data_IF_217609305088
#
_entry.id   IF_217609305088
#
_cell.length_a   1.000
_cell.length_b   1.000
_cell.length_c   1.000
_cell.angle_alpha   90.00
_cell.angle_beta   90.00
_cell.angle_gamma   90.00
#
_symmetry.space_group_name_H-M   'P 1'
#
loop_
_entity.id
_entity.type
_entity.pdbx_description
1 polymer ?
#
# COMPACT_ATOMS: atom_id res chain seq x y z
N UNK A 1 0.74 42.00 8.03
CA UNK A 1 -0.08 41.12 7.66
C UNK A 1 0.52 40.22 6.42
N UNK A 2 1.42 40.96 5.82
CA UNK A 2 2.07 40.23 4.39
C UNK A 2 3.55 39.14 4.62
N UNK A 3 4.24 38.80 5.79
CA UNK A 3 5.10 38.18 6.52
C UNK A 3 4.27 36.94 6.23
N UNK A 4 3.24 36.58 7.19
CA UNK A 4 2.65 34.66 7.57
C UNK A 4 2.54 34.09 6.26
N UNK A 5 1.66 35.11 5.39
CA UNK A 5 1.00 34.84 3.62
C UNK A 5 2.43 34.00 2.69
N UNK A 6 3.72 35.06 3.11
CA UNK A 6 4.45 34.44 2.68
C UNK A 6 5.33 33.04 2.54
N UNK A 7 5.36 32.85 3.92
CA UNK A 7 5.96 31.59 4.49
C UNK A 7 5.21 30.39 4.83
N UNK A 8 3.83 30.62 4.51
CA UNK A 8 2.54 29.82 4.35
C UNK A 8 2.80 29.43 3.11
N UNK A 9 2.40 30.33 2.15
CA UNK A 9 3.21 30.05 0.90
C UNK A 9 4.40 28.94 0.37
N UNK A 10 5.15 29.38 1.30
CA UNK A 10 6.90 28.36 0.94
C UNK A 10 6.61 27.40 1.68
N UNK A 11 5.63 27.13 2.40
CA UNK A 11 5.45 26.08 3.86
C UNK A 11 4.67 24.78 2.18
N UNK A 12 3.46 25.60 1.85
CA UNK A 12 2.88 24.28 0.67
C UNK A 12 3.89 24.18 -0.54
N UNK A 13 4.91 25.27 -1.27
CA UNK A 13 5.66 25.27 -2.00
C UNK A 13 6.75 24.05 -1.93
N UNK A 14 6.76 24.10 -0.76
CA UNK A 14 8.28 22.96 0.04
C UNK A 14 7.04 21.51 -0.06
N UNK A 15 6.69 21.57 0.50
CA UNK A 15 5.39 20.28 0.55
C UNK A 15 5.23 19.70 -1.11
N UNK A 16 4.62 20.89 -1.48
CA UNK A 16 4.51 20.17 -3.32
C UNK A 16 5.97 19.77 -3.77
N UNK A 17 6.94 19.82 -3.60
CA UNK A 17 8.10 20.26 -4.31
C UNK A 17 8.36 18.63 -3.75
N UNK A 18 8.31 18.57 -2.60
CA UNK A 18 8.75 16.82 -1.58
C UNK A 18 8.12 16.04 -2.39
N UNK A 19 6.76 16.20 -2.59
CA UNK A 19 5.99 15.21 -2.92
C UNK A 19 6.49 14.80 -4.50
N UNK A 20 6.60 15.89 -5.47
CA UNK A 20 6.91 15.47 -6.80
C UNK A 20 8.33 14.87 -6.91
N UNK A 21 9.12 14.80 -5.84
CA UNK A 21 10.11 14.32 -5.94
C UNK A 21 10.31 12.87 -5.67
N UNK A 22 9.65 13.16 -4.21
CA UNK A 22 8.77 11.50 -4.03
C UNK A 22 8.52 10.64 -5.04
N UNK A 23 7.49 10.85 -5.91
CA UNK A 23 6.79 10.60 -6.79
C UNK A 23 7.66 10.23 -7.48
N UNK A 24 8.66 11.19 -7.96
CA UNK A 24 9.64 10.92 -8.79
C UNK A 24 10.26 9.31 -8.94
N UNK A 25 10.72 9.80 -7.43
CA UNK A 25 11.54 8.48 -6.59
C UNK A 25 11.14 7.67 -7.23
N UNK A 26 9.68 6.83 -6.71
CA UNK A 26 8.58 6.18 -7.04
C UNK A 26 8.78 5.29 -8.48
N UNK A 27 8.70 6.39 -9.32
CA UNK A 27 8.61 5.89 -10.58
C UNK A 27 9.97 5.15 -10.97
N UNK A 28 11.22 6.50 -10.64
CA UNK A 28 12.41 5.94 -10.43
C UNK A 28 12.79 4.12 -10.38
N UNK A 29 12.59 4.18 -9.52
CA UNK A 29 12.51 2.61 -8.46
C UNK A 29 11.58 1.46 -9.11
N UNK A 30 10.51 1.59 -9.60
CA UNK A 30 9.74 1.17 -10.55
C UNK A 30 10.24 1.17 -12.11
N UNK A 31 10.99 1.95 -12.94
CA UNK A 31 11.36 1.71 -14.40
C UNK A 31 12.81 0.76 -13.68
N UNK A 32 13.59 0.68 -12.70
CA UNK A 32 14.79 0.29 -12.48
C UNK A 32 14.40 -1.26 -12.42
N UNK A 33 13.35 -1.11 -11.31
CA UNK A 33 13.09 -3.21 -11.30
C UNK A 33 12.73 -3.38 -12.82
N UNK A 34 11.56 -2.95 -13.48
CA UNK A 34 11.19 -3.33 -14.55
C UNK A 34 12.50 -3.53 -15.63
N UNK A 35 13.23 -2.37 -15.57
CA UNK A 35 14.69 -2.94 -16.49
C UNK A 35 15.60 -4.26 -15.91
N UNK A 36 15.53 -4.39 -14.89
CA UNK A 36 16.05 -5.66 -14.52
C UNK A 36 15.21 -7.06 -14.32
N UNK A 37 13.99 -7.17 -14.91
CA UNK A 37 13.58 -8.00 -15.63
C UNK A 37 12.55 -8.78 -14.21
N UNK A 38 12.64 -7.38 -12.86
CA UNK A 38 11.94 -8.12 -11.56
C UNK A 38 10.81 -7.42 -11.46
N UNK A 39 10.41 -6.67 -11.95
CA UNK A 39 8.98 -5.93 -11.90
C UNK A 39 7.99 -6.08 -13.39
N UNK A 40 7.28 -7.15 -13.55
CA UNK A 40 6.31 -7.64 -14.40
C UNK A 40 4.73 -7.72 -13.86
N UNK A 41 3.92 -7.27 -14.80
CA UNK A 41 1.96 -7.84 -14.50
C UNK A 41 2.48 -9.32 -14.56
N UNK A 42 1.77 -9.69 -13.61
CA UNK A 42 1.48 -11.52 -13.51
C UNK A 42 0.01 -11.58 -12.67
N UNK A 43 -0.29 -12.34 -13.77
CA UNK A 43 -1.60 -13.30 -13.22
C UNK A 43 -1.20 -14.54 -12.96
N UNK A 44 -1.86 -15.10 -11.22
CA UNK A 44 -1.93 -16.06 -10.81
C UNK A 44 -3.11 -16.84 -10.49
N UNK A 45 -3.24 -18.16 -11.23
CA UNK A 45 -4.24 -18.98 -11.27
C UNK A 45 -4.24 -19.63 -9.96
N UNK A 46 -5.27 -19.97 -9.43
CA UNK A 46 -5.60 -21.06 -8.30
C UNK A 46 -4.21 -21.99 -8.05
N UNK A 47 -4.42 -22.89 -9.28
CA UNK A 47 -3.21 -23.64 -9.37
C UNK A 47 -1.14 -23.32 -8.87
N UNK A 48 -1.72 -21.96 -8.98
CA UNK A 48 0.20 -21.29 -8.70
C UNK A 48 0.21 -21.05 -7.24
N UNK A 49 -0.86 -21.25 -6.44
CA UNK A 49 -1.08 -20.57 -4.80
C UNK A 49 -1.13 -21.88 -4.69
N UNK A 50 -0.56 -22.16 -3.33
CA UNK A 50 -0.50 -23.38 -2.45
C UNK A 50 -1.36 -22.42 -0.67
N UNK A 51 -2.18 -23.46 -1.13
CA UNK A 51 -3.23 -23.32 -0.10
C UNK A 51 -3.57 -24.00 1.63
N UNK A 52 -3.13 -23.25 2.28
CA UNK A 52 -3.35 -24.03 4.07
C UNK A 52 -4.70 -23.70 4.55
N UNK A 53 -5.26 -24.22 5.35
CA UNK A 53 -6.92 -24.36 5.73
C UNK A 53 -8.10 -23.69 5.13
N UNK A 54 -7.81 -24.38 4.03
CA UNK A 54 -8.81 -24.55 2.90
C UNK A 54 -9.28 -25.24 1.84
N UNK A 55 -10.05 -25.79 1.86
CA UNK A 55 -10.41 -26.84 1.14
C UNK A 55 -11.29 -26.31 -0.21
N UNK A 56 -10.83 -27.04 -1.52
CA UNK A 56 -11.56 -26.89 -2.98
C UNK A 56 -12.72 -27.98 -2.86
N UNK A 57 -13.91 -27.15 -3.35
CA UNK A 57 -15.13 -27.43 -3.70
C UNK A 57 -15.54 -27.66 -5.28
N UNK A 58 -15.00 -28.97 -5.08
CA UNK A 58 -15.43 -29.85 -6.97
C UNK A 58 -16.73 -29.32 -7.40
N UNK A 59 -17.15 -28.82 -8.50
CA UNK A 59 -18.27 -29.33 -8.88
C UNK A 59 -19.21 -28.01 -9.53
N UNK A 60 -18.34 -26.95 -9.04
CA UNK A 60 -18.66 -25.91 -9.43
C UNK A 60 -18.96 -25.23 -11.15
N UNK A 61 -20.14 -24.44 -11.25
CA UNK A 61 -19.69 -24.01 -13.11
C UNK A 61 -18.74 -22.81 -13.25
N UNK A 62 -18.66 -22.10 -12.09
CA UNK A 62 -17.70 -20.88 -12.85
C UNK A 62 -16.74 -20.42 -11.53
N UNK A 63 -14.90 -20.68 -11.87
CA UNK A 63 -14.47 -20.07 -11.13
C UNK A 63 -13.88 -21.29 -10.13
N UNK A 64 -13.07 -20.70 -9.37
CA UNK A 64 -12.73 -21.85 -8.35
C UNK A 64 -13.63 -21.58 -6.64
N UNK A 65 -13.68 -22.26 -6.65
CA UNK A 65 -14.79 -22.24 -5.25
C UNK A 65 -13.55 -22.91 -3.87
N UNK A 66 -13.66 -22.56 -2.93
CA UNK A 66 -13.04 -23.15 -1.69
C UNK A 66 -13.53 -22.81 -0.34
N UNK A 67 -13.79 -23.64 0.61
CA UNK A 67 -14.20 -23.07 1.84
C UNK A 67 -12.71 -23.04 2.66
N UNK A 68 -13.27 -21.99 3.58
CA UNK A 68 -12.02 -22.19 4.54
C UNK A 68 -12.37 -22.82 5.87
N UNK A 69 -11.31 -23.91 6.03
CA UNK A 69 -11.38 -25.13 6.86
C UNK A 69 -11.04 -24.48 8.68
N UNK A 70 -10.54 -23.53 8.93
CA UNK A 70 -10.24 -22.62 10.01
C UNK A 70 -10.30 -21.33 9.77
N UNK A 71 -9.84 -20.36 11.31
CA UNK A 71 -10.29 -19.25 11.57
C UNK A 71 -8.63 -18.87 10.76
N UNK A 72 -7.67 -19.35 9.66
CA UNK A 72 -6.50 -18.58 9.59
C UNK A 72 -6.21 -19.36 7.82
N UNK A 73 -6.93 -19.05 7.66
CA UNK A 73 -7.30 -19.37 5.81
C UNK A 73 -6.04 -18.99 4.93
N UNK A 74 -4.87 -19.88 4.28
CA UNK A 74 -3.72 -18.68 4.02
C UNK A 74 -3.63 -19.35 2.22
N UNK A 75 -3.71 -18.46 1.81
CA UNK A 75 -3.03 -18.80 0.08
C UNK A 75 -1.89 -18.34 -0.20
N UNK A 76 -1.16 -19.07 -0.56
CA UNK A 76 0.56 -18.88 -0.19
C UNK A 76 1.43 -18.82 -2.36
N UNK A 77 1.82 -17.82 -2.56
CA UNK A 77 2.81 -17.85 -3.37
C UNK A 77 3.70 -17.31 -3.56
N UNK A 78 4.93 -18.21 -4.27
CA UNK A 78 6.53 -18.07 -3.70
C UNK A 78 7.36 -17.27 -5.23
N UNK A 79 7.91 -16.78 -5.17
CA UNK A 79 8.16 -15.93 -6.12
C UNK A 79 9.40 -17.32 -6.90
N UNK A 80 9.09 -17.28 -8.46
CA UNK A 80 9.90 -18.31 -9.32
C UNK A 80 11.53 -17.86 -9.14
N UNK A 81 11.78 -16.62 -8.89
CA UNK A 81 13.10 -16.23 -8.68
C UNK A 81 13.76 -15.70 -7.50
N UNK A 82 14.73 -16.59 -6.72
CA UNK A 82 15.29 -16.64 -5.72
C UNK A 82 15.69 -15.24 -4.77
N UNK A 83 16.22 -13.99 -6.04
CA UNK A 83 16.04 -12.78 -5.67
C UNK A 83 14.58 -11.61 -5.60
N UNK A 84 13.96 -12.91 -5.68
CA UNK A 84 12.19 -12.26 -5.71
C UNK A 84 11.70 -11.45 -6.76
N UNK A 85 10.85 -10.80 -6.59
CA UNK A 85 10.46 -9.77 -7.59
C UNK A 85 9.86 -8.54 -6.91
N UNK A 86 9.81 -6.95 -7.47
CA UNK A 86 9.57 -5.85 -7.01
C UNK A 86 7.80 -5.85 -7.15
N UNK A 87 7.39 -5.66 -5.53
CA UNK A 87 5.80 -5.46 -6.25
C UNK A 87 5.31 -3.94 -5.46
N UNK A 88 4.55 -3.58 -6.18
CA UNK A 88 4.01 -2.30 -6.01
C UNK A 88 2.75 -2.21 -5.52
N UNK A 89 1.57 -2.92 -5.71
CA UNK A 89 0.31 -3.15 -5.63
C UNK A 89 0.40 -5.04 -5.81
N UNK A 90 -0.76 -5.59 -5.00
CA UNK A 90 -1.10 -6.95 -5.57
C UNK A 90 -2.45 -6.32 -5.61
N UNK A 91 -4.02 -7.35 -6.60
CA UNK A 91 -4.81 -6.99 -6.82
C UNK A 91 -5.57 -8.71 -6.67
N UNK A 92 -6.41 -8.80 -5.55
CA UNK A 92 -6.90 -10.15 -5.34
C UNK A 92 -8.36 -9.86 -5.95
N UNK A 93 -8.84 -10.90 -6.97
CA UNK A 93 -10.39 -11.02 -7.30
C UNK A 93 -11.11 -11.91 -6.39
N UNK A 94 -11.95 -11.74 -5.98
CA UNK A 94 -12.51 -13.11 -5.15
C UNK A 94 -13.96 -12.25 -4.71
N UNK A 95 -14.60 -13.68 -4.42
CA UNK A 95 -16.28 -13.26 -3.94
C UNK A 95 -16.46 -14.12 -2.82
N UNK A 96 -16.68 -13.70 -1.74
CA UNK A 96 -17.28 -14.47 -0.68
C UNK A 96 -18.96 -14.68 -0.40
N UNK A 97 -19.29 -15.88 -0.27
CA UNK A 97 -20.74 -16.14 -0.21
C UNK A 97 -21.43 -15.39 1.27
N UNK A 98 -20.75 -15.40 2.49
CA UNK A 98 -20.71 -15.11 3.71
C UNK A 98 -19.74 -14.04 3.83
N UNK A 99 -20.40 -12.60 4.52
CA UNK A 99 -18.95 -11.60 4.67
C UNK A 99 -18.16 -12.05 5.94
N UNK A 100 -16.92 -12.35 4.94
CA UNK A 100 -14.85 -12.43 6.11
C UNK A 100 -15.54 -11.14 6.63
N UNK A 101 -14.30 -11.49 7.44
CA UNK A 101 -13.82 -10.27 8.13
C UNK A 101 -12.86 -9.24 7.04
N UNK A 102 -11.42 -8.80 7.72
CA UNK A 102 -10.46 -8.54 7.46
C UNK A 102 -9.97 -9.49 6.42
N UNK A 103 -9.70 -9.07 4.82
CA UNK A 103 -8.62 -9.37 3.99
C UNK A 103 -6.89 -8.91 4.37
N UNK A 104 -6.46 -9.78 4.28
CA UNK A 104 -4.87 -9.49 4.85
C UNK A 104 -3.67 -10.17 3.79
N UNK A 105 -2.56 -9.08 3.28
CA UNK A 105 -1.62 -9.65 2.75
C UNK A 105 -0.19 -9.72 3.84
N UNK A 106 0.29 -10.48 3.99
CA UNK A 106 2.03 -10.65 4.35
C UNK A 106 2.59 -10.94 3.13
N UNK A 107 3.94 -10.15 3.38
CA UNK A 107 5.43 -11.01 2.31
C UNK A 107 6.52 -11.46 3.39
N UNK A 108 7.45 -11.53 2.40
CA UNK A 108 8.89 -11.78 2.68
C UNK A 108 9.53 -11.45 2.13
N UNK A 109 10.69 -10.90 2.38
CA UNK A 109 11.36 -10.32 1.76
C UNK A 109 12.77 -11.61 1.70
N UNK A 110 13.60 -11.46 0.27
CA UNK A 110 14.31 -12.50 -0.10
C UNK A 110 15.70 -13.14 1.28
N UNK A 111 15.06 -14.25 1.66
CA UNK A 111 16.10 -14.84 2.99
C UNK A 111 15.70 -14.63 4.22
N UNK A 112 14.19 -13.94 4.20
CA UNK A 112 13.97 -13.94 5.08
C UNK A 112 13.09 -15.38 5.65
N UNK A 113 13.33 -16.13 6.70
CA UNK A 113 12.70 -17.22 7.03
C UNK A 113 11.13 -16.85 7.42
N UNK A 114 10.76 -16.43 7.91
CA UNK A 114 8.97 -15.90 8.81
C UNK A 114 8.57 -14.79 8.46
N UNK A 115 7.09 -14.82 8.49
CA UNK A 115 6.38 -13.40 8.25
C UNK A 115 6.20 -12.82 9.27
N UNK A 116 6.37 -11.61 9.09
CA UNK A 116 6.19 -10.62 10.32
C UNK A 116 4.87 -9.67 10.14
N UNK A 117 4.77 -9.22 11.27
CA UNK A 117 3.17 -7.91 11.37
C UNK A 117 3.94 -7.07 10.74
N UNK A 118 5.11 -6.71 10.73
CA UNK A 118 5.87 -5.28 10.45
C UNK A 118 5.53 -5.48 8.94
N UNK A 119 5.40 -6.39 8.20
CA UNK A 119 5.02 -6.70 6.57
C UNK A 119 4.02 -7.02 6.67
N UNK A 120 2.77 -6.57 6.76
CA UNK A 120 1.22 -6.79 6.59
C UNK A 120 0.66 -5.34 5.92
N UNK A 121 -0.47 -6.08 4.90
CA UNK A 121 -1.33 -4.97 4.46
C UNK A 121 -2.55 -5.43 4.34
N UNK A 122 -3.11 -4.44 5.12
CA UNK A 122 -4.88 -4.49 4.88
C UNK A 122 -5.78 -4.54 3.42
N UNK A 123 -6.43 -4.84 3.06
CA UNK A 123 -6.81 -4.77 1.82
C UNK A 123 -7.91 -3.53 1.66
N UNK A 124 -7.85 -3.06 0.91
CA UNK A 124 -8.79 -2.05 -0.10
C UNK A 124 -9.88 -2.64 -1.11
N UNK A 125 -11.12 -2.61 -0.28
CA UNK A 125 -11.89 -3.06 -1.44
C UNK A 125 -12.55 -1.85 -2.50
N UNK A 126 -12.11 -1.87 -3.92
CA UNK A 126 -11.61 -1.33 -5.35
C UNK A 126 -12.72 -1.30 -5.47
N UNK A 127 -13.57 -2.49 -5.69
CA UNK A 127 -14.91 -2.63 -6.29
C UNK A 127 -15.68 -3.42 -5.96
N UNK A 128 -16.72 -4.46 -6.14
CA UNK A 128 -17.46 -5.62 -5.95
C UNK A 128 -16.33 -6.88 -6.10
N UNK A 129 -16.03 -7.44 -5.31
CA UNK A 129 -15.18 -8.79 -5.90
C UNK A 129 -13.27 -8.65 -5.81
N UNK A 130 -13.03 -7.22 -5.75
CA UNK A 130 -12.02 -6.76 -6.32
C UNK A 130 -11.10 -5.88 -4.57
N UNK A 131 -9.92 -6.55 -3.86
CA UNK A 131 -9.73 -6.49 -2.68
C UNK A 131 -8.08 -6.15 -3.37
N UNK A 132 -7.20 -4.56 -3.19
CA UNK A 132 -6.54 -4.15 -3.52
C UNK A 132 -5.24 -4.46 -2.12
N UNK A 133 -3.98 -4.74 -1.89
CA UNK A 133 -2.83 -4.31 -1.33
C UNK A 133 -1.94 -3.27 -2.12
N UNK A 134 -1.47 -2.18 -1.14
CA UNK A 134 -0.39 -1.66 -1.51
C UNK A 134 0.65 -1.60 -0.64
N UNK A 135 1.89 -2.39 -1.63
CA UNK A 135 3.17 -2.49 -1.09
C UNK A 135 3.95 -1.48 -1.04
N UNK A 136 3.59 -0.04 -1.48
CA UNK A 136 4.85 0.88 -1.56
C UNK A 136 5.75 0.60 -2.10
N UNK A 137 6.17 -0.76 -2.99
CA UNK A 137 7.35 -0.96 -3.30
C UNK A 137 8.42 -1.38 -2.70
N UNK A 138 8.39 -2.65 -2.80
CA UNK A 138 9.81 -3.59 -1.97
C UNK A 138 9.68 -4.84 -2.95
N UNK A 139 10.80 -5.59 -2.42
CA UNK A 139 11.37 -6.78 -3.23
C UNK A 139 10.70 -7.79 -2.43
N UNK A 140 10.28 -9.10 -2.93
CA UNK A 140 9.40 -10.07 -2.29
C UNK A 140 9.61 -11.17 -2.82
N UNK A 141 9.63 -12.43 -1.87
CA UNK A 141 10.50 -13.81 -2.12
C UNK A 141 9.06 -14.84 -1.76
N UNK A 142 7.78 -14.39 -1.17
CA UNK A 142 6.63 -15.21 -0.66
C UNK A 142 5.61 -14.19 -0.27
N UNK A 143 4.34 -14.40 -0.75
CA UNK A 143 3.16 -13.39 -0.41
C UNK A 143 2.59 -14.83 0.17
N UNK A 144 1.68 -14.21 1.06
CA UNK A 144 0.72 -14.89 2.15
C UNK A 144 -0.51 -14.14 1.78
N UNK A 145 -1.75 -14.55 1.47
CA UNK A 145 -3.16 -13.74 1.19
C UNK A 145 -3.93 -14.64 2.35
N UNK A 146 -4.77 -13.78 3.39
CA UNK A 146 -5.37 -14.55 4.28
C UNK A 146 -6.77 -14.07 3.65
N UNK A 147 -7.62 -14.91 3.50
CA UNK A 147 -9.42 -14.34 2.58
C UNK A 147 -10.03 -13.72 4.04
N UNK A 148 -9.66 -14.23 5.35
CA UNK A 148 -10.89 -14.00 6.10
C UNK A 148 -10.40 -14.55 7.20
N UNK A 149 -10.57 -14.36 8.52
CA UNK A 149 -10.10 -15.23 10.07
C UNK A 149 -11.52 -15.19 10.82
N UNK A 150 -12.33 -16.44 9.79
CA UNK A 150 -13.68 -16.92 10.63
C UNK A 150 -13.31 -18.29 9.65
N UNK A 151 -13.30 -19.41 10.13
CA UNK A 151 -13.74 -20.63 9.38
C UNK A 151 -15.24 -20.79 9.19
N UNK A 152 -14.95 -21.96 8.03
CA UNK A 152 -16.25 -21.94 7.18
C UNK A 152 -17.01 -21.05 6.08
N UNK A 153 -15.82 -20.10 5.75
CA UNK A 153 -16.31 -19.15 4.57
C UNK A 153 -16.30 -19.63 3.44
N UNK A 154 -17.38 -19.58 2.57
CA UNK A 154 -17.10 -19.79 1.06
C UNK A 154 -16.87 -18.83 0.04
N UNK A 155 -15.62 -18.88 -0.73
CA UNK A 155 -15.02 -18.05 -1.56
C UNK A 155 -15.26 -18.58 -2.83
N UNK A 156 -15.39 -17.49 -3.87
CA UNK A 156 -15.09 -18.01 -5.00
C UNK A 156 -13.97 -17.07 -5.42
N UNK A 157 -13.00 -17.81 -5.91
CA UNK A 157 -11.53 -17.15 -6.10
C UNK A 157 -11.77 -16.35 -7.88
N UNK A 158 -11.30 -15.72 -8.16
CA UNK A 158 -11.31 -15.29 -9.69
C UNK A 158 -9.88 -14.73 -9.86
N UNK A 159 -9.03 -14.98 -9.19
CA UNK A 159 -7.27 -14.71 -9.56
C UNK A 159 -6.72 -13.65 -8.80
N UNK A 160 -5.22 -13.80 -8.85
CA UNK A 160 -4.18 -12.50 -8.21
C UNK A 160 -3.84 -11.73 -9.32
N UNK A 161 -3.48 -10.64 -9.43
CA UNK A 161 -2.59 -9.74 -10.43
C UNK A 161 -1.44 -8.96 -9.50
N UNK A 162 -0.57 -9.61 -9.69
CA UNK A 162 0.92 -8.79 -9.42
C UNK A 162 0.89 -7.79 -10.07
N UNK A 163 1.34 -6.41 -10.15
CA UNK A 163 1.59 -5.42 -10.49
C UNK A 163 0.21 -4.87 -11.81
N UNK A 164 -1.01 -4.69 -11.04
CA UNK A 164 -2.03 -4.77 -12.22
C UNK A 164 -1.46 -3.47 -13.03
N UNK A 165 -1.64 -3.10 -14.22
CA UNK A 165 -1.35 -2.00 -15.11
C UNK A 165 -1.48 -0.59 -14.40
N UNK A 166 -0.89 0.44 -14.30
CA UNK A 166 -1.30 1.43 -13.68
C UNK A 166 -0.89 2.84 -14.86
N UNK A 167 -1.32 3.64 -15.19
CA UNK A 167 -0.64 5.01 -15.03
C UNK A 167 0.15 5.46 -14.28
N UNK A 168 0.96 5.80 -14.99
CA UNK A 168 2.61 6.70 -14.50
C UNK A 168 2.41 7.79 -13.19
N UNK A 169 0.96 8.13 -13.42
CA UNK A 169 0.28 9.22 -12.95
C UNK A 169 -0.30 8.69 -11.39
N UNK A 170 0.20 7.55 -11.23
CA UNK A 170 -0.60 6.98 -9.84
C UNK A 170 0.55 7.19 -9.18
N UNK A 171 1.50 7.37 -9.51
CA UNK A 171 2.97 7.92 -8.56
C UNK A 171 2.48 9.31 -7.70
N UNK A 172 1.94 10.28 -8.23
CA UNK A 172 1.40 11.34 -7.78
C UNK A 172 -0.40 11.86 -6.90
N UNK A 173 -0.65 10.40 -7.17
CA UNK A 173 -1.97 10.57 -6.69
C UNK A 173 -1.37 10.40 -5.38
N UNK A 174 -2.05 11.37 -4.06
CA UNK A 174 -1.69 11.28 -2.70
C UNK A 174 -2.42 10.25 -2.36
N UNK A 175 -2.42 9.42 -1.09
CA UNK A 175 -3.32 8.64 -0.12
C UNK A 175 -4.25 9.62 0.29
N UNK A 176 -5.46 9.69 1.18
CA UNK A 176 -5.82 9.97 2.34
C UNK A 176 -5.28 10.40 3.14
N UNK A 177 -4.32 9.45 3.14
CA UNK A 177 -3.39 10.84 4.68
C UNK A 177 -3.08 11.73 3.98
N UNK A 178 -2.18 11.03 3.33
CA UNK A 178 -0.62 12.14 2.72
C UNK A 178 -1.65 13.46 2.18
N UNK A 179 -2.58 13.31 1.74
CA UNK A 179 -3.79 14.93 1.29
C UNK A 179 -4.11 15.16 2.37
N UNK A 180 -4.53 15.09 3.62
CA UNK A 180 -4.85 15.62 5.03
C UNK A 180 -3.74 16.10 5.63
N UNK A 181 -2.67 15.53 5.49
CA UNK A 181 -1.11 15.99 6.18
C UNK A 181 -0.34 17.03 5.44
N UNK A 182 -0.60 16.58 4.17
CA UNK A 182 -0.06 18.05 3.38
C UNK A 182 -1.13 19.18 2.86
N UNK A 183 -2.10 19.24 3.44
CA UNK A 183 -2.84 20.37 3.74
C UNK A 183 -2.96 20.94 5.32
N UNK A 184 -3.15 20.26 6.08
CA UNK A 184 -2.59 20.49 7.39
C UNK A 184 -1.70 20.72 8.44
N UNK A 185 -0.46 20.03 7.88
CA UNK A 185 0.92 20.11 8.02
C UNK A 185 1.54 21.97 7.91
N UNK A 186 1.44 22.61 6.71
CA UNK A 186 1.79 23.45 6.70
C UNK A 186 1.39 24.98 7.52
N UNK A 187 0.22 24.70 7.57
CA UNK A 187 -0.62 25.86 8.59
C UNK A 187 -0.15 25.88 9.75
N UNK A 188 -0.04 24.65 10.52
CA UNK A 188 0.19 24.41 12.33
C UNK A 188 1.46 24.66 12.27
N UNK A 189 2.70 24.13 11.07
CA UNK A 189 3.83 24.75 11.36
C UNK A 189 4.40 26.49 10.83
N UNK A 190 3.75 26.93 10.15
CA UNK A 190 3.81 28.19 10.05
C UNK A 190 3.31 29.26 11.54
N UNK A 191 2.78 28.32 11.75
CA UNK A 191 1.95 28.87 13.01
C UNK A 191 2.67 29.21 14.30
N UNK A 192 3.56 27.63 14.58
CA UNK A 192 4.41 27.30 15.23
C UNK A 192 5.74 28.12 15.16
N UNK A 193 6.16 28.57 14.23
CA UNK A 193 7.32 28.90 13.49
C UNK A 193 7.29 30.85 13.93
N UNK A 194 5.61 31.18 13.63
CA UNK A 194 5.37 32.52 13.97
C UNK A 194 5.67 32.88 15.29
N UNK A 195 4.96 32.01 16.26
CA UNK A 195 4.70 32.38 17.67
C UNK A 195 6.62 31.93 18.20
N UNK A 196 7.11 30.99 17.72
CA UNK A 196 8.26 30.90 18.01
C UNK A 196 9.60 32.01 18.01
N UNK A 197 9.05 32.72 17.01
CA UNK A 197 9.69 33.92 16.34
C UNK A 197 9.81 35.14 17.20
N UNK A 198 7.84 35.23 17.09
CA UNK A 198 7.89 36.78 18.12
C UNK A 198 8.33 36.43 19.29
N UNK A 199 8.79 35.20 19.89
CA UNK A 199 9.23 35.19 21.32
C UNK A 199 10.94 35.10 21.45
N UNK A 200 11.48 35.26 19.99
CA UNK A 200 12.66 35.31 19.81
C UNK A 200 12.94 36.56 19.61
N UNK A 201 12.34 37.47 18.59
CA UNK A 201 12.46 38.93 18.40
C UNK A 201 12.75 39.69 19.74
N UNK A 202 13.60 40.42 19.84
CA UNK A 202 14.00 41.39 20.95
C UNK A 202 13.29 42.63 20.66
N UNK A 203 12.76 43.09 21.42
CA UNK A 203 11.65 44.08 21.84
C UNK A 203 12.38 44.99 21.29
N UNK A 204 12.05 46.23 20.64
CA UNK A 204 12.82 47.07 19.83
C UNK A 204 12.77 48.09 21.26
N UNK A 205 14.11 47.79 21.72
CA UNK A 205 14.65 49.15 22.78
C UNK A 205 13.94 50.73 22.90
N UNK A 206 12.47 50.59 23.65
CA UNK A 206 11.64 51.95 22.75
C UNK A 206 12.75 53.52 23.51
N UNK A 207 13.20 53.89 22.64
CA UNK A 207 13.89 55.27 23.20
C UNK A 207 13.06 56.34 23.40
N UNK A 208 13.35 56.40 25.11
CA UNK A 208 12.04 57.41 25.93
C UNK A 208 12.97 58.84 25.19
N UNK A 209 11.90 59.58 24.59
CA UNK A 209 11.70 60.98 24.48
C UNK A 209 11.70 61.66 25.47
#
# INVERSE_FOLDING_TARGET
>A
MKRPIRWLAAAYAAVLTLWLILGGVSLGKSAWYAHKGMKAQTELAWQDLTGVGVQELEGQREGVWYVSTDTDPQLHWIAPNPEGIYLETVELRMEQLTPGQAVVLYWKAPGQADFSAAQMVYAQKTADGVYRFDLGGCVVSEIRMDSDSVGGVTTRFDGVTLNPAEGWYTAFIPTATGLVLGLLVPPVLVAVLWELWAILEPEPFKKEK
#
